data_IF_330129782831
#
_entry.id   IF_330129782831
#
_cell.length_a   1.000
_cell.length_b   1.000
_cell.length_c   1.000
_cell.angle_alpha   90.00
_cell.angle_beta   90.00
_cell.angle_gamma   90.00
#
_symmetry.space_group_name_H-M   'P 1'
#
loop_
_entity.id
_entity.type
_entity.pdbx_description
1 polymer ?
#
# COMPACT_ATOMS: atom_id res chain seq x y z
N UNK A 1 -13.96 12.82 32.11
CA UNK A 1 -13.10 12.49 30.94
C UNK A 1 -13.18 10.95 30.71
N UNK A 2 -13.00 10.33 29.53
CA UNK A 2 -13.84 8.72 29.72
C UNK A 2 -12.43 8.31 28.74
N UNK A 3 -11.50 7.40 29.37
CA UNK A 3 -10.17 6.53 28.75
C UNK A 3 -11.13 5.24 28.45
N UNK A 4 -10.70 4.45 27.09
CA UNK A 4 -10.85 3.57 27.03
C UNK A 4 -9.69 2.64 26.03
N UNK A 5 -9.27 1.63 26.40
CA UNK A 5 -7.95 0.99 26.23
C UNK A 5 -8.32 -0.52 25.92
N UNK A 6 -7.63 -1.12 24.60
CA UNK A 6 -7.64 -2.29 24.34
C UNK A 6 -6.38 -3.10 24.12
N UNK A 7 -6.52 -4.61 24.08
CA UNK A 7 -5.85 -5.51 23.09
C UNK A 7 -6.26 -6.37 22.42
N UNK A 8 -5.41 -6.90 21.35
CA UNK A 8 -5.93 -8.30 20.42
C UNK A 8 -4.84 -8.83 20.28
N UNK A 9 -4.40 -10.05 20.85
CA UNK A 9 -3.59 -10.94 20.19
C UNK A 9 -3.81 -12.14 19.24
N UNK A 10 -3.21 -12.57 18.65
CA UNK A 10 -3.88 -13.62 17.96
C UNK A 10 -2.57 -14.22 17.05
N UNK A 11 -1.93 -15.80 16.59
CA UNK A 11 -1.41 -15.94 16.18
C UNK A 11 -2.06 -17.85 15.89
N UNK A 12 -3.09 -16.85 14.62
CA UNK A 12 -2.83 -18.49 13.67
C UNK A 12 -1.70 -18.92 13.07
N UNK A 13 -2.18 -20.23 12.99
CA UNK A 13 -1.15 -21.16 12.13
C UNK A 13 -2.06 -21.93 10.92
N UNK A 14 -0.83 -22.20 10.00
CA UNK A 14 -1.72 -22.87 8.60
C UNK A 14 -0.56 -23.74 8.19
N UNK A 15 -1.27 -24.74 7.75
CA UNK A 15 -0.06 -25.71 7.03
C UNK A 15 -0.52 -25.44 5.38
N UNK A 16 0.94 -25.82 5.34
CA UNK A 16 1.11 -25.68 3.39
C UNK A 16 1.54 -26.33 2.77
N UNK A 17 1.49 -26.76 1.82
CA UNK A 17 2.24 -27.56 0.57
C UNK A 17 2.86 -27.14 -0.28
N UNK A 18 4.48 -27.42 -0.59
CA UNK A 18 5.19 -26.76 -1.26
C UNK A 18 4.87 -27.85 -2.77
N UNK A 19 5.02 -26.73 -3.71
CA UNK A 19 4.32 -27.17 -5.16
C UNK A 19 5.62 -27.82 -5.38
N UNK A 20 5.40 -28.91 -6.73
CA UNK A 20 6.55 -30.04 -6.79
C UNK A 20 6.80 -31.04 -5.71
N UNK A 21 7.22 -30.52 -5.08
CA UNK A 21 7.52 -31.58 -4.34
C UNK A 21 6.80 -31.94 -2.94
N UNK A 22 5.94 -31.35 -2.75
CA UNK A 22 4.91 -31.82 -1.83
C UNK A 22 5.68 -31.88 -0.71
N UNK A 23 6.41 -31.09 0.27
CA UNK A 23 6.91 -31.12 1.56
C UNK A 23 6.03 -30.09 1.88
N UNK A 24 5.56 -30.37 3.25
CA UNK A 24 5.06 -29.56 4.41
C UNK A 24 5.51 -28.81 5.30
N UNK A 25 4.92 -27.11 5.45
CA UNK A 25 5.54 -26.39 6.15
C UNK A 25 4.33 -25.20 6.53
N UNK A 26 4.67 -25.04 7.61
CA UNK A 26 3.71 -24.04 9.09
C UNK A 26 3.75 -23.00 8.82
N UNK A 27 3.28 -21.71 8.42
CA UNK A 27 3.45 -20.20 8.56
C UNK A 27 2.31 -19.86 9.75
N UNK A 28 2.84 -18.71 10.37
CA UNK A 28 2.29 -18.17 11.70
C UNK A 28 2.57 -17.16 11.43
N UNK A 29 1.06 -16.21 11.52
CA UNK A 29 1.32 -15.12 11.30
C UNK A 29 0.55 -14.28 12.87
N UNK A 30 0.98 -13.88 13.61
CA UNK A 30 1.60 -13.24 14.58
C UNK A 30 0.94 -11.69 14.76
N UNK A 31 -0.22 -11.09 15.25
CA UNK A 31 -1.06 -10.15 15.10
C UNK A 31 -0.88 -9.37 16.48
N UNK A 32 -0.19 -8.68 16.70
CA UNK A 32 -0.40 -7.57 18.03
C UNK A 32 -1.18 -6.46 17.37
N UNK A 33 -2.31 -6.03 18.09
CA UNK A 33 -2.55 -4.81 17.98
C UNK A 33 -3.06 -4.16 19.52
N UNK A 34 -2.83 -2.74 19.87
CA UNK A 34 -3.08 -2.04 21.01
C UNK A 34 -3.72 -0.86 20.32
N UNK A 35 -4.65 -0.77 20.97
CA UNK A 35 -5.69 0.68 20.99
C UNK A 35 -6.02 1.74 22.51
N UNK A 36 -5.57 2.91 22.49
CA UNK A 36 -6.04 3.99 23.09
C UNK A 36 -7.20 5.03 23.27
N UNK A 37 -8.11 5.29 23.22
CA UNK A 37 -9.06 6.15 23.16
C UNK A 37 -9.41 7.12 24.39
N UNK A 38 -8.97 8.69 24.21
CA UNK A 38 -9.24 9.60 25.09
C UNK A 38 -10.56 10.22 24.61
N UNK A 39 -11.37 10.96 25.46
CA UNK A 39 -12.47 11.45 25.33
C UNK A 39 -12.96 12.59 26.53
N UNK A 40 -13.10 13.95 26.22
CA UNK A 40 -13.05 14.84 26.77
C UNK A 40 -13.68 15.79 26.81
N UNK A 41 -14.73 16.19 27.54
CA UNK A 41 -15.84 17.57 27.53
C UNK A 41 -15.26 18.28 28.35
N UNK A 42 -14.45 19.25 28.06
CA UNK A 42 -13.41 20.20 28.33
C UNK A 42 -14.73 21.18 29.21
N UNK A 43 -16.06 21.32 28.78
CA UNK A 43 -16.97 22.19 29.07
C UNK A 43 -18.23 22.04 28.27
N UNK A 44 -19.32 22.33 28.22
CA UNK A 44 -20.63 21.85 27.62
C UNK A 44 -20.28 21.91 26.26
N UNK A 45 -19.46 23.20 26.01
CA UNK A 45 -19.35 23.77 24.60
C UNK A 45 -18.38 22.86 23.96
N UNK A 46 -17.73 22.29 24.56
CA UNK A 46 -16.17 22.13 23.93
C UNK A 46 -15.71 20.38 24.25
N UNK A 47 -15.84 19.54 22.89
CA UNK A 47 -14.78 18.29 23.01
C UNK A 47 -13.92 18.25 22.41
N UNK A 48 -12.61 16.90 22.98
CA UNK A 48 -11.68 16.70 22.64
C UNK A 48 -12.24 15.09 22.42
N UNK A 49 -11.42 14.82 21.62
CA UNK A 49 -10.89 13.05 21.03
C UNK A 49 -9.81 13.01 20.59
N UNK A 50 -8.86 11.80 21.21
CA UNK A 50 -7.72 11.53 20.93
C UNK A 50 -7.97 9.95 21.15
N UNK A 51 -7.02 9.63 19.74
CA UNK A 51 -6.77 7.63 19.40
C UNK A 51 -5.62 7.72 19.03
N UNK A 52 -5.26 6.50 19.08
CA UNK A 52 -3.78 6.07 19.05
C UNK A 52 -4.08 4.38 19.08
N UNK A 53 -3.81 3.90 17.60
CA UNK A 53 -3.77 2.32 17.74
C UNK A 53 -2.18 2.00 17.05
N UNK A 54 -1.85 1.10 17.57
CA UNK A 54 -0.15 0.34 17.15
C UNK A 54 -1.24 -1.24 16.73
N UNK A 55 -0.33 -1.71 15.41
CA UNK A 55 -0.38 -2.73 15.00
C UNK A 55 0.86 -3.47 14.41
N UNK A 56 1.42 -4.47 15.51
CA UNK A 56 2.65 -4.85 14.74
C UNK A 56 1.72 -6.55 14.62
N UNK A 57 2.30 -7.15 12.79
CA UNK A 57 2.11 -8.82 11.99
C UNK A 57 2.97 -9.04 11.84
N UNK A 58 3.81 -9.99 12.64
CA UNK A 58 4.88 -11.16 12.80
C UNK A 58 4.85 -12.08 11.73
N UNK A 59 4.76 -12.41 10.65
CA UNK A 59 4.73 -13.54 9.30
C UNK A 59 5.91 -14.59 9.45
N UNK A 60 6.14 -15.75 10.23
CA UNK A 60 6.82 -16.51 10.16
C UNK A 60 6.50 -17.38 8.70
N UNK A 61 7.62 -17.93 7.94
CA UNK A 61 8.21 -19.36 6.75
C UNK A 61 6.72 -18.51 5.93
N UNK A 62 6.28 -16.96 5.28
CA UNK A 62 5.66 -16.54 4.36
C UNK A 62 6.85 -16.76 3.17
N UNK A 63 6.31 -16.46 2.10
CA UNK A 63 6.63 -16.61 0.87
C UNK A 63 5.65 -15.59 -0.28
N UNK A 64 6.93 -15.75 -1.30
CA UNK A 64 6.16 -14.75 -2.64
C UNK A 64 5.91 -15.70 -3.79
N UNK A 65 5.10 -15.54 -4.06
CA UNK A 65 4.73 -16.20 -5.57
C UNK A 65 4.15 -18.03 -5.13
N UNK A 66 4.69 -19.10 -5.95
CA UNK A 66 4.71 -20.28 -6.54
C UNK A 66 6.44 -20.58 -5.58
N UNK A 67 7.10 -21.60 -4.62
CA UNK A 67 7.41 -22.00 -4.14
C UNK A 67 7.69 -23.64 -4.27
N UNK A 68 8.91 -24.06 -4.33
CA UNK A 68 9.27 -25.65 -4.83
C UNK A 68 9.86 -26.11 -3.46
N UNK A 69 10.67 -25.09 -2.49
CA UNK A 69 11.55 -25.44 -0.71
C UNK A 69 11.09 -24.42 -0.01
N UNK A 70 11.72 -24.79 1.17
CA UNK A 70 11.33 -24.00 2.29
C UNK A 70 12.20 -22.83 2.44
N UNK A 71 13.72 -22.75 1.79
CA UNK A 71 14.62 -22.20 1.38
C UNK A 71 13.90 -21.08 0.65
N UNK A 72 13.10 -20.98 0.22
CA UNK A 72 12.35 -20.07 -0.62
C UNK A 72 11.32 -19.42 0.52
N UNK A 73 11.39 -19.41 1.98
CA UNK A 73 10.75 -18.47 2.55
C UNK A 73 11.18 -17.81 3.42
N UNK A 74 10.45 -16.79 4.26
CA UNK A 74 11.22 -15.60 4.63
C UNK A 74 10.10 -15.29 6.11
N UNK A 75 10.75 -14.90 7.44
CA UNK A 75 10.11 -13.92 7.88
C UNK A 75 10.13 -12.38 7.78
N UNK A 76 9.04 -12.08 7.99
CA UNK A 76 8.41 -9.92 7.50
C UNK A 76 7.89 -9.89 8.69
N UNK A 77 7.81 -8.46 9.04
CA UNK A 77 6.91 -7.80 9.69
C UNK A 77 6.34 -6.64 9.16
N UNK A 78 5.36 -6.34 10.11
CA UNK A 78 4.26 -5.17 9.01
C UNK A 78 4.11 -4.33 10.31
N UNK A 79 5.05 -3.38 10.91
CA UNK A 79 4.28 -2.55 11.65
C UNK A 79 3.89 -1.27 11.14
N UNK A 80 2.15 -0.86 12.15
CA UNK A 80 1.77 0.22 11.55
C UNK A 80 1.03 0.91 12.61
N UNK A 81 1.23 2.25 12.64
CA UNK A 81 0.34 3.22 13.51
C UNK A 81 -0.46 4.33 13.23
N UNK A 82 -1.54 4.13 13.75
CA UNK A 82 -2.89 5.24 13.64
C UNK A 82 -2.99 6.17 14.87
N UNK A 83 -2.55 7.27 13.92
CA UNK A 83 -2.96 8.63 15.22
C UNK A 83 -4.12 9.40 14.90
N UNK A 84 -5.39 9.98 15.68
CA UNK A 84 -6.52 10.50 15.35
C UNK A 84 -6.54 11.59 16.70
N UNK A 85 -6.67 13.05 16.17
CA UNK A 85 -7.53 13.46 17.52
C UNK A 85 -8.63 14.75 16.61
N UNK A 86 -9.46 14.83 17.35
CA UNK A 86 -10.49 15.82 17.00
C UNK A 86 -10.71 16.27 18.08
N UNK A 87 -11.64 18.05 17.78
CA UNK A 87 -12.03 19.01 18.25
C UNK A 87 -13.39 19.60 17.89
N UNK A 88 -14.46 19.60 18.72
CA UNK A 88 -15.81 20.39 18.09
C UNK A 88 -15.73 21.09 19.23
N UNK A 89 -16.40 22.48 19.34
CA UNK A 89 -16.76 23.67 19.68
C UNK A 89 -18.04 24.13 19.18
N UNK A 90 -18.95 24.69 19.93
CA UNK A 90 -20.10 25.08 20.18
C UNK A 90 -19.36 26.97 20.38
N UNK A 91 -19.35 27.44 19.41
CA UNK A 91 -18.99 29.13 19.55
C UNK A 91 -20.18 29.80 20.21
N UNK A 92 -21.13 30.07 19.55
CA UNK A 92 -22.47 30.24 19.75
C UNK A 92 -23.54 28.98 19.49
N UNK A 93 -24.77 29.54 19.87
CA UNK A 93 -26.03 29.04 20.19
C UNK A 93 -26.40 28.72 18.18
N UNK A 94 -25.18 29.26 16.96
CA UNK A 94 -25.43 28.96 15.60
C UNK A 94 -24.36 29.05 14.62
N UNK A 95 -23.48 28.97 15.94
CA UNK A 95 -22.13 28.66 15.15
C UNK A 95 -21.22 27.42 15.97
N UNK A 96 -20.69 26.53 14.84
CA UNK A 96 -20.05 25.34 15.18
C UNK A 96 -18.81 25.06 14.57
N UNK A 97 -17.38 24.77 15.10
CA UNK A 97 -16.39 24.38 14.74
C UNK A 97 -15.76 23.02 14.99
N UNK A 98 -15.14 22.46 13.75
CA UNK A 98 -14.86 21.17 14.05
C UNK A 98 -13.39 21.05 13.52
N UNK A 99 -12.33 20.91 13.98
CA UNK A 99 -11.08 19.92 13.66
C UNK A 99 -10.80 19.25 13.82
N UNK A 100 -9.98 18.12 13.23
CA UNK A 100 -9.39 16.82 12.70
C UNK A 100 -7.95 16.46 12.24
N UNK A 101 -7.20 15.95 13.17
CA UNK A 101 -6.19 15.76 12.18
C UNK A 101 -5.85 13.74 12.50
N UNK A 102 -5.70 12.98 11.55
CA UNK A 102 -5.20 11.87 11.36
C UNK A 102 -3.76 11.56 10.72
N UNK A 103 -3.07 10.66 11.09
CA UNK A 103 -1.89 10.11 10.27
C UNK A 103 -1.72 8.59 11.06
N UNK A 104 -1.35 8.03 9.70
CA UNK A 104 -1.14 6.60 9.43
C UNK A 104 0.17 6.31 9.20
N UNK A 105 1.32 5.34 9.56
CA UNK A 105 2.18 5.25 9.64
C UNK A 105 2.42 3.52 8.99
N UNK A 106 3.11 2.94 8.53
CA UNK A 106 3.03 1.93 7.84
C UNK A 106 3.99 1.21 6.80
N UNK A 107 5.26 0.44 7.91
CA UNK A 107 6.05 -0.04 7.26
C UNK A 107 6.29 -1.85 7.35
N UNK A 108 6.74 -2.35 6.19
CA UNK A 108 7.10 -3.53 6.03
C UNK A 108 8.63 -3.73 5.70
N UNK A 109 8.95 -4.87 7.14
CA UNK A 109 10.42 -4.90 7.05
C UNK A 109 10.77 -6.34 6.85
N UNK A 110 11.97 -6.80 6.41
CA UNK A 110 12.49 -8.09 6.55
C UNK A 110 12.11 -9.05 5.40
N UNK A 111 11.56 -8.44 4.09
CA UNK A 111 11.03 -9.46 2.93
C UNK A 111 11.99 -9.98 2.43
N UNK A 112 12.01 -11.54 2.33
CA UNK A 112 13.01 -12.10 1.34
C UNK A 112 14.48 -12.18 1.60
N UNK A 113 15.38 -12.67 1.17
CA UNK A 113 16.51 -13.15 1.11
C UNK A 113 16.98 -12.56 2.33
N UNK A 114 18.00 -12.76 3.35
CA UNK A 114 19.16 -12.32 4.21
C UNK A 114 20.32 -12.44 3.60
N UNK A 115 20.70 -13.50 2.14
CA UNK A 115 21.62 -13.39 1.89
C UNK A 115 22.18 -12.36 0.61
N UNK A 116 23.28 -11.55 0.18
CA UNK A 116 23.41 -10.97 -0.99
C UNK A 116 24.59 -11.60 -1.71
N UNK A 117 25.16 -12.63 -1.67
CA UNK A 117 25.75 -13.72 -2.46
C UNK A 117 25.05 -14.57 -3.53
N UNK A 118 26.05 -14.92 -4.77
CA UNK A 118 25.35 -14.78 -5.89
C UNK A 118 24.81 -16.75 -6.06
N UNK A 119 24.96 -17.03 -4.62
CA UNK A 119 24.81 -18.51 -4.11
C UNK A 119 23.16 -18.60 -3.69
N UNK A 120 23.59 -18.23 -2.27
CA UNK A 120 22.10 -18.12 -1.41
C UNK A 120 21.43 -16.97 -1.56
N UNK A 121 21.83 -16.06 -2.09
CA UNK A 121 20.80 -15.28 -2.70
C UNK A 121 20.11 -15.04 -3.44
N UNK A 122 20.46 -16.02 -4.89
CA UNK A 122 19.42 -16.36 -5.75
C UNK A 122 18.22 -16.87 -6.02
N UNK A 123 17.56 -16.80 -6.33
CA UNK A 123 16.02 -17.86 -6.85
C UNK A 123 16.43 -17.91 -8.05
N UNK A 124 16.08 -19.24 -8.07
CA UNK A 124 16.12 -20.08 -9.56
C UNK A 124 14.30 -20.47 -9.59
N UNK A 125 14.49 -20.39 -10.90
CA UNK A 125 12.86 -21.04 -11.70
C UNK A 125 12.48 -21.77 -12.46
N UNK A 126 11.84 -22.61 -12.08
CA UNK A 126 11.67 -23.74 -13.32
C UNK A 126 10.90 -23.07 -14.22
N UNK A 127 11.42 -22.72 -15.87
CA UNK A 127 10.88 -22.27 -16.89
C UNK A 127 10.29 -23.28 -17.45
N UNK A 128 10.39 -24.74 -17.41
CA UNK A 128 9.38 -25.79 -18.13
C UNK A 128 8.30 -25.55 -17.29
N UNK A 129 7.66 -25.55 -16.08
CA UNK A 129 6.64 -25.90 -15.36
C UNK A 129 6.09 -24.47 -14.88
N UNK A 130 4.51 -24.56 -15.48
CA UNK A 130 3.75 -23.84 -15.32
C UNK A 130 2.62 -23.75 -14.15
N UNK A 131 2.59 -23.06 -12.83
CA UNK A 131 1.43 -23.51 -11.58
C UNK A 131 0.80 -21.98 -11.45
N UNK A 132 -0.65 -22.23 -11.94
CA UNK A 132 -1.45 -20.70 -12.37
C UNK A 132 -0.80 -20.37 -13.13
N UNK A 133 0.20 -18.96 -13.22
CA UNK A 133 0.25 -18.25 -14.14
C UNK A 133 1.88 -17.67 -13.45
N UNK A 134 2.92 -18.43 -12.56
CA UNK A 134 3.91 -18.31 -11.93
C UNK A 134 4.82 -19.71 -12.66
N UNK A 135 5.97 -19.89 -12.98
CA UNK A 135 6.95 -20.27 -12.78
C UNK A 135 7.58 -20.69 -11.22
N UNK A 136 7.58 -22.33 -10.63
CA UNK A 136 7.55 -22.41 -9.67
C UNK A 136 9.33 -21.90 -9.37
N UNK A 137 9.97 -21.27 -7.67
CA UNK A 137 10.76 -21.15 -7.65
C UNK A 137 11.56 -21.50 -6.13
N UNK A 138 13.11 -21.75 -6.01
CA UNK A 138 13.52 -22.39 -5.34
C UNK A 138 14.78 -21.97 -4.94
N UNK A 139 15.28 -22.33 -3.98
CA UNK A 139 16.91 -21.56 -3.64
C UNK A 139 16.65 -20.56 -2.71
N UNK A 140 16.40 -19.71 -3.12
CA UNK A 140 16.49 -18.49 -1.93
C UNK A 140 15.06 -17.92 -2.56
N UNK A 141 14.91 -16.91 -1.16
CA UNK A 141 13.32 -16.46 -1.18
C UNK A 141 13.67 -15.23 -2.51
N UNK A 142 12.27 -14.91 -3.08
CA UNK A 142 12.32 -13.48 -3.98
C UNK A 142 12.27 -12.21 -2.91
N UNK A 143 13.10 -10.99 -3.91
CA UNK A 143 13.39 -9.69 -2.39
C UNK A 143 14.50 -10.15 -1.67
N UNK A 144 14.83 -9.08 -1.21
CA UNK A 144 16.26 -8.71 -0.28
C UNK A 144 15.90 -8.51 1.05
N UNK A 145 15.59 -9.23 2.06
CA UNK A 145 15.78 -8.67 3.69
C UNK A 145 16.66 -7.43 4.08
N UNK A 146 17.75 -7.94 3.53
CA UNK A 146 19.43 -6.88 4.39
C UNK A 146 19.51 -5.79 3.05
N UNK A 147 18.84 -5.64 2.06
CA UNK A 147 18.81 -4.33 1.01
C UNK A 147 18.39 -3.01 1.32
N UNK A 148 18.59 -1.51 1.08
CA UNK A 148 18.12 -0.90 1.23
C UNK A 148 17.10 -0.33 2.50
N UNK A 149 17.99 -0.69 3.90
CA UNK A 149 18.37 -0.49 5.23
C UNK A 149 17.09 -1.65 5.57
N UNK A 150 16.65 -2.68 5.24
CA UNK A 150 15.76 -3.79 5.13
C UNK A 150 13.81 -3.38 5.45
N UNK A 151 14.08 -2.31 4.14
CA UNK A 151 11.86 -1.91 4.59
C UNK A 151 12.13 -2.89 3.11
N UNK A 152 11.17 -3.41 2.80
CA UNK A 152 10.45 -3.42 1.63
C UNK A 152 9.54 -1.91 1.25
N UNK A 153 9.22 -1.65 2.25
CA UNK A 153 8.03 -0.86 1.71
C UNK A 153 7.50 0.09 3.50
N UNK A 154 7.78 1.87 2.94
CA UNK A 154 7.40 2.69 3.98
C UNK A 154 6.21 3.70 3.50
N UNK A 155 5.16 3.51 4.37
CA UNK A 155 3.87 4.27 3.93
C UNK A 155 3.86 5.13 5.37
N UNK A 156 3.35 6.50 4.35
CA UNK A 156 3.02 8.28 5.65
C UNK A 156 1.80 8.69 5.09
N UNK A 157 1.10 8.77 5.49
CA UNK A 157 -0.31 9.68 5.28
C UNK A 157 -0.25 10.47 6.35
N UNK A 158 -0.87 11.75 6.21
CA UNK A 158 -1.70 12.32 7.04
C UNK A 158 -2.44 13.46 6.61
N UNK A 159 -3.68 13.53 7.17
CA UNK A 159 -4.81 14.73 6.84
C UNK A 159 -4.70 15.62 7.75
N UNK A 160 -5.45 16.42 8.22
CA UNK A 160 -6.21 17.72 9.20
C UNK A 160 -6.86 18.56 8.32
N UNK A 161 -8.49 18.41 9.14
CA UNK A 161 -9.13 19.41 8.43
C UNK A 161 -9.57 20.44 9.38
N UNK A 162 -10.39 21.05 9.25
CA UNK A 162 -11.16 22.20 9.81
C UNK A 162 -12.54 22.70 8.85
N UNK A 163 -13.45 22.88 9.14
CA UNK A 163 -14.81 23.03 9.42
C UNK A 163 -15.80 23.74 10.13
N UNK A 164 -16.30 24.62 9.74
CA UNK A 164 -17.49 25.77 10.38
C UNK A 164 -19.09 25.49 9.87
N UNK A 165 -19.12 25.63 10.84
CA UNK A 165 -21.06 24.99 10.59
C UNK A 165 -22.05 25.84 10.93
N UNK A 166 -22.41 27.25 10.03
CA UNK A 166 -23.05 27.91 10.73
C UNK A 166 -24.52 28.03 10.22
N UNK A 167 -25.42 28.52 11.18
CA UNK A 167 -27.34 28.92 11.12
C UNK A 167 -27.58 29.58 10.86
N UNK A 168 -28.03 30.43 10.18
CA UNK A 168 -28.52 31.71 9.53
C UNK A 168 -30.23 31.79 9.20
N UNK A 169 -31.06 32.16 10.41
CA UNK A 169 -32.78 32.63 9.80
C UNK A 169 -32.66 33.83 9.41
N UNK A 170 -33.88 34.55 8.55
CA UNK A 170 -34.00 35.41 8.05
C UNK A 170 -35.45 35.24 7.47
N UNK A 171 -35.64 36.73 7.49
CA UNK A 171 -37.67 36.76 7.52
C UNK A 171 -37.88 36.51 5.95
N UNK A 172 -36.18 37.49 4.57
CA UNK A 172 -36.79 37.40 3.95
C UNK A 172 -36.19 36.36 2.74
N UNK A 173 -34.60 35.72 3.64
CA UNK A 173 -34.23 34.31 2.77
C UNK A 173 -34.61 33.31 3.37
N UNK A 174 -35.32 32.90 3.81
CA UNK A 174 -35.37 32.27 4.59
C UNK A 174 -34.16 31.14 5.48
N UNK A 175 -34.33 30.13 5.36
CA UNK A 175 -33.38 29.23 6.42
C UNK A 175 -32.37 28.65 5.99
N UNK A 176 -30.85 29.09 6.13
CA UNK A 176 -29.21 28.34 5.75
C UNK A 176 -28.78 27.75 6.68
N UNK A 177 -27.88 26.57 6.14
CA UNK A 177 -27.45 25.81 7.05
C UNK A 177 -25.92 25.72 6.18
N UNK A 178 -24.99 26.49 6.40
CA UNK A 178 -23.98 27.24 5.77
C UNK A 178 -22.64 26.29 6.53
N UNK A 179 -21.91 25.58 5.70
CA UNK A 179 -20.92 24.56 5.98
C UNK A 179 -19.89 25.02 5.21
N UNK A 180 -18.32 25.90 5.74
CA UNK A 180 -17.00 26.03 4.97
C UNK A 180 -15.81 24.70 5.65
N UNK A 181 -15.10 24.54 4.45
CA UNK A 181 -13.87 23.85 5.57
C UNK A 181 -13.06 23.74 4.59
N UNK A 182 -12.22 23.48 5.16
CA UNK A 182 -10.15 23.16 4.55
C UNK A 182 -9.47 21.75 4.60
N UNK A 183 -9.34 21.12 3.90
CA UNK A 183 -8.38 20.30 4.14
C UNK A 183 -6.60 20.30 3.62
N UNK A 184 -6.00 19.08 4.28
CA UNK A 184 -4.47 19.43 3.93
C UNK A 184 -4.32 18.13 3.79
N UNK A 185 -4.39 17.19 2.86
CA UNK A 185 -4.07 16.11 2.90
C UNK A 185 -2.48 15.90 2.03
N UNK A 186 -1.82 14.54 2.92
CA UNK A 186 -0.42 14.40 2.12
C UNK A 186 -0.25 12.74 2.71
N UNK A 187 -0.10 12.22 1.16
CA UNK A 187 0.69 11.07 1.18
C UNK A 187 2.13 10.99 0.89
N UNK A 188 2.90 9.73 1.00
CA UNK A 188 3.94 9.64 1.31
C UNK A 188 4.63 7.96 1.20
N UNK A 189 5.10 7.60 0.40
CA UNK A 189 5.70 6.08 -0.03
C UNK A 189 7.27 6.13 -0.41
N UNK A 190 7.91 5.41 0.46
CA UNK A 190 9.48 4.98 -0.22
C UNK A 190 9.51 3.15 -0.04
N UNK A 191 9.90 2.50 -1.48
CA UNK A 191 9.93 1.59 -1.83
C UNK A 191 11.15 1.40 -2.87
N UNK A 192 12.53 0.71 -2.11
CA UNK A 192 13.26 -0.06 -3.04
C UNK A 192 12.87 -1.56 -3.58
N UNK A 193 12.79 -1.96 -4.64
CA UNK A 193 11.68 -3.09 -4.71
C UNK A 193 13.00 -4.21 -5.41
N UNK A 194 13.95 -4.37 -4.53
CA UNK A 194 15.01 -5.85 -4.91
C UNK A 194 14.50 -6.83 -5.03
N UNK A 195 13.97 -7.39 -5.98
CA UNK A 195 13.80 -8.71 -6.80
C UNK A 195 14.55 -9.79 -5.91
N UNK A 196 15.96 -9.90 -5.69
CA UNK A 196 16.28 -11.07 -4.83
C UNK A 196 17.57 -10.35 -4.10
N UNK A 197 18.63 -11.10 -3.30
CA UNK A 197 19.37 -10.68 -2.54
C UNK A 197 20.51 -10.33 -3.41
N UNK A 198 20.69 -11.48 -4.40
CA UNK A 198 21.58 -11.20 -4.78
C UNK A 198 21.81 -10.39 -6.28
N UNK A 199 20.65 -9.79 -6.57
CA UNK A 199 19.86 -8.94 -7.99
C UNK A 199 20.18 -9.79 -8.94
N UNK A 200 20.32 -10.99 -8.99
CA UNK A 200 20.49 -12.32 -9.87
C UNK A 200 19.10 -12.96 -10.17
N UNK A 201 17.73 -13.36 -10.81
CA UNK A 201 17.08 -14.60 -10.51
C UNK A 201 17.28 -15.46 -11.95
N UNK A 202 17.75 -16.67 -11.38
CA UNK A 202 18.00 -17.32 -12.74
C UNK A 202 16.58 -18.24 -13.40
N UNK A 203 16.23 -18.11 -14.33
CA UNK A 203 15.47 -18.95 -15.10
C UNK A 203 16.09 -20.52 -15.45
N UNK A 204 16.28 -21.58 -14.96
CA UNK A 204 16.37 -22.93 -15.10
C UNK A 204 15.58 -23.46 -16.11
N UNK A 205 16.00 -24.20 -17.32
CA UNK A 205 15.62 -24.98 -18.43
C UNK A 205 14.48 -25.99 -17.65
N UNK A 206 14.62 -26.79 -16.72
CA UNK A 206 14.08 -27.39 -15.79
C UNK A 206 14.34 -27.62 -15.04
N UNK A 207 13.59 -28.43 -13.98
CA UNK A 207 14.05 -29.11 -12.45
C UNK A 207 14.46 -30.73 -12.64
N UNK A 208 15.08 -31.15 -12.04
CA UNK A 208 15.11 -32.69 -11.37
C UNK A 208 14.44 -32.77 -10.38
N UNK A 209 13.68 -33.46 -10.16
CA UNK A 209 13.34 -33.69 -8.85
C UNK A 209 13.87 -35.41 -8.07
N UNK A 210 13.90 -35.37 -7.13
CA UNK A 210 14.44 -36.68 -6.53
C UNK A 210 13.82 -36.96 -5.08
N UNK A 211 12.80 -37.00 -4.54
CA UNK A 211 12.06 -36.87 -3.12
C UNK A 211 11.70 -35.46 -2.69
N UNK A 212 12.60 -34.79 -1.85
CA UNK A 212 12.27 -33.52 -1.56
C UNK A 212 13.62 -32.46 -1.95
N UNK A 213 14.80 -33.34 -2.95
CA UNK A 213 15.88 -32.37 -3.38
C UNK A 213 15.98 -31.87 -4.75
N UNK A 214 16.09 -30.80 -5.31
CA UNK A 214 15.55 -29.92 -6.36
C UNK A 214 17.15 -29.47 -7.09
N UNK A 215 17.11 -30.23 -8.30
CA UNK A 215 18.20 -30.22 -8.99
C UNK A 215 17.59 -29.26 -10.61
N UNK A 216 18.48 -28.06 -10.40
CA UNK A 216 18.24 -27.03 -11.56
C UNK A 216 19.18 -27.56 -12.64
N UNK A 217 18.57 -27.65 -13.68
CA UNK A 217 19.17 -28.26 -14.95
C UNK A 217 19.73 -26.65 -15.86
N UNK A 218 20.35 -26.75 -15.96
CA UNK A 218 21.38 -25.66 -17.27
C UNK A 218 21.70 -25.63 -18.40
N UNK A 219 20.80 -25.32 -19.54
CA UNK A 219 21.53 -25.94 -20.92
C UNK A 219 21.91 -25.11 -21.80
N UNK A 220 23.07 -24.87 -22.18
CA UNK A 220 22.95 -24.02 -23.47
C UNK A 220 22.89 -23.79 -24.51
N UNK A 221 21.43 -23.76 -24.51
CA UNK A 221 20.56 -24.37 -26.13
C UNK A 221 19.38 -22.90 -25.51
N UNK A 222 19.80 -22.10 -25.41
CA UNK A 222 19.26 -20.77 -25.21
C UNK A 222 17.59 -21.37 -24.37
N UNK A 223 18.09 -22.11 -23.25
CA UNK A 223 16.90 -22.30 -22.49
C UNK A 223 17.21 -22.42 -20.96
N UNK A 224 18.42 -21.31 -21.12
CA UNK A 224 18.66 -21.24 -19.51
C UNK A 224 18.78 -19.35 -19.46
N UNK A 225 17.79 -18.73 -18.62
CA UNK A 225 18.65 -17.06 -18.23
C UNK A 225 18.73 -16.70 -17.37
N UNK A 226 20.29 -16.13 -17.38
CA UNK A 226 20.82 -15.19 -16.33
C UNK A 226 19.73 -13.73 -16.11
N UNK A 227 19.02 -13.40 -15.22
CA UNK A 227 18.18 -11.98 -15.09
C UNK A 227 18.68 -11.66 -14.05
N UNK A 228 19.44 -10.40 -14.53
CA UNK A 228 19.85 -8.80 -13.68
C UNK A 228 19.04 -7.79 -13.26
N UNK A 229 18.45 -7.85 -11.98
CA UNK A 229 17.21 -7.18 -11.93
C UNK A 229 18.14 -5.98 -10.78
N UNK A 230 19.07 -4.67 -11.35
CA UNK A 230 19.36 -3.94 -9.73
C UNK A 230 18.53 -3.14 -9.69
N UNK A 231 18.95 -2.05 -8.34
CA UNK A 231 17.85 -0.66 -8.70
C UNK A 231 19.04 0.17 -9.49
N UNK A 232 19.31 0.78 -10.18
CA UNK A 232 19.89 1.98 -10.91
C UNK A 232 20.12 3.05 -10.27
N UNK A 233 18.85 3.35 -9.93
CA UNK A 233 18.16 4.97 -8.75
C UNK A 233 17.30 4.40 -7.24
N UNK A 234 17.90 4.52 -6.35
CA UNK A 234 17.23 4.20 -5.13
C UNK A 234 15.98 5.13 -5.15
N UNK A 235 15.38 4.89 -4.37
CA UNK A 235 13.74 5.65 -4.02
C UNK A 235 14.13 6.89 -2.52
N UNK A 236 13.61 8.02 -3.47
CA UNK A 236 14.00 9.59 -1.99
C UNK A 236 12.55 9.06 -1.50
N UNK A 237 11.61 8.43 -1.96
CA UNK A 237 10.77 8.62 -1.59
C UNK A 237 9.43 9.86 -2.37
N UNK A 238 8.63 9.09 -2.42
CA UNK A 238 7.21 10.49 -3.43
C UNK A 238 6.55 11.38 -2.45
N UNK A 239 6.14 11.99 -2.83
CA UNK A 239 5.26 13.32 -2.10
C UNK A 239 4.31 13.76 -2.41
N UNK A 240 2.84 13.25 -2.49
CA UNK A 240 1.95 13.56 -3.17
C UNK A 240 1.12 14.28 -1.95
N UNK A 241 0.38 15.84 -2.32
CA UNK A 241 -0.08 16.16 -1.46
C UNK A 241 -1.36 17.32 -2.27
N UNK A 242 -2.33 17.62 -1.42
CA UNK A 242 -4.08 17.49 -2.15
C UNK A 242 -4.29 18.48 -0.95
N UNK A 243 -4.73 20.27 -1.59
CA UNK A 243 -5.02 21.40 -0.59
C UNK A 243 -6.59 21.17 -1.39
N UNK A 244 -7.51 21.34 -0.23
CA UNK A 244 -8.70 21.50 -0.76
C UNK A 244 -9.44 22.81 0.14
N UNK A 245 -10.19 22.86 -0.21
CA UNK A 245 -11.73 24.34 0.41
C UNK A 245 -13.35 23.61 -0.25
N UNK A 246 -13.84 24.35 0.60
CA UNK A 246 -15.22 23.72 0.50
C UNK A 246 -15.74 25.03 0.93
N UNK A 247 -17.41 25.34 0.25
CA UNK A 247 -18.25 26.06 1.13
C UNK A 247 -19.25 25.50 0.54
N UNK A 248 -20.63 25.46 1.40
CA UNK A 248 -22.34 24.38 1.09
C UNK A 248 -22.89 25.76 1.88
N UNK A 249 -24.41 25.44 1.57
CA UNK A 249 -25.33 26.14 1.81
C UNK A 249 -26.60 25.18 1.77
N UNK A 250 -27.01 24.81 2.29
CA UNK A 250 -28.38 24.23 2.38
C UNK A 250 -29.40 25.09 2.71
N UNK A 251 -29.78 25.68 2.12
CA UNK A 251 -31.04 26.90 1.88
C UNK A 251 -32.41 26.79 1.55
N UNK A 252 -33.13 26.79 2.76
CA UNK A 252 -34.48 26.72 2.33
C UNK A 252 -34.81 28.22 2.05
N UNK A 253 -35.74 28.28 1.32
CA UNK A 253 -35.98 29.82 0.81
C UNK A 253 -37.42 30.21 1.58
N UNK A 254 -37.90 28.87 1.35
CA UNK A 254 -40.02 28.89 1.72
C UNK A 254 -40.41 27.80 2.13
N UNK A 255 -41.55 27.41 2.49
CA UNK A 255 -41.91 26.18 2.40
C UNK A 255 -42.00 24.99 1.09
N UNK A 256 -41.88 26.11 -0.18
CA UNK A 256 -42.24 25.19 -1.76
C UNK A 256 -40.58 24.98 -2.12
N UNK A 257 -40.12 25.89 -1.64
CA UNK A 257 -38.32 25.50 -2.22
C UNK A 257 -37.08 25.72 -1.55
N UNK A 258 -36.44 24.49 -1.60
CA UNK A 258 -35.08 24.18 -1.37
C UNK A 258 -34.25 24.38 -2.16
N UNK A 259 -33.04 24.36 -1.84
CA UNK A 259 -31.42 24.41 -2.74
C UNK A 259 -30.14 24.31 -2.11
N UNK A 260 -29.62 23.22 -2.01
CA UNK A 260 -27.98 23.02 -2.04
C UNK A 260 -27.68 23.63 -2.68
N UNK A 261 -26.34 24.09 -2.78
CA UNK A 261 -25.42 25.33 -3.49
C UNK A 261 -24.12 24.74 -2.59
N UNK A 262 -23.16 24.30 -3.69
CA UNK A 262 -21.60 24.83 -2.85
C UNK A 262 -20.52 23.87 -3.67
N UNK A 263 -19.45 24.63 -3.92
CA UNK A 263 -18.33 24.17 -4.96
C UNK A 263 -17.44 24.17 -3.83
N UNK A 264 -16.19 23.03 -4.13
CA UNK A 264 -14.72 22.54 -3.69
C UNK A 264 -14.00 22.73 -4.40
N UNK A 265 -13.07 23.25 -3.96
CA UNK A 265 -11.66 23.56 -5.13
C UNK A 265 -10.51 22.21 -4.40
N UNK A 266 -9.52 21.62 -5.06
CA UNK A 266 -9.03 20.65 -4.56
C UNK A 266 -7.68 20.82 -5.88
N UNK A 267 -6.47 21.70 -4.81
CA UNK A 267 -5.19 21.88 -5.24
C UNK A 267 -3.95 20.78 -5.25
N UNK A 268 -3.98 20.21 -6.19
CA UNK A 268 -2.85 19.01 -5.82
C UNK A 268 -1.70 19.34 -6.91
N UNK A 269 -0.16 18.94 -5.81
CA UNK A 269 1.08 18.65 -6.19
C UNK A 269 2.00 17.12 -5.83
N UNK A 270 2.48 16.56 -7.04
CA UNK A 270 3.10 15.48 -6.71
C UNK A 270 5.01 15.64 -6.79
N UNK A 271 5.55 14.56 -6.00
CA UNK A 271 6.67 14.39 -6.87
C UNK A 271 6.84 12.66 -6.68
N UNK A 272 7.45 12.64 -7.66
CA UNK A 272 7.57 10.98 -8.03
C UNK A 272 8.72 9.92 -7.31
N UNK A 273 8.74 8.94 -6.74
CA UNK A 273 9.78 8.54 -5.81
C UNK A 273 11.62 8.55 -6.37
N UNK A 274 11.94 9.03 -7.48
CA UNK A 274 12.86 9.69 -8.36
C UNK A 274 13.02 11.18 -7.39
N UNK A 275 12.25 11.81 -7.08
CA UNK A 275 12.25 13.35 -6.78
C UNK A 275 11.39 14.33 -7.77
N UNK A 276 11.18 13.89 -9.05
CA UNK A 276 10.69 14.50 -9.84
C UNK A 276 9.26 14.99 -10.14
N UNK A 277 9.14 16.25 -10.01
CA UNK A 277 7.64 16.71 -9.83
C UNK A 277 7.32 16.45 -11.07
N UNK A 278 5.90 15.86 -11.17
CA UNK A 278 5.08 14.94 -12.10
C UNK A 278 3.63 15.46 -11.84
N UNK A 279 2.57 15.83 -11.42
CA UNK A 279 1.43 16.46 -11.05
C UNK A 279 1.78 17.91 -10.58
N UNK A 280 0.93 18.85 -11.15
CA UNK A 280 0.63 20.09 -11.00
C UNK A 280 -1.01 20.15 -11.55
N UNK A 281 -2.06 20.08 -10.55
CA UNK A 281 -2.93 20.54 -11.28
C UNK A 281 -4.31 21.59 -10.33
N UNK A 282 -5.09 21.94 -10.37
CA UNK A 282 -6.00 22.31 -9.69
C UNK A 282 -7.56 21.95 -10.56
N UNK A 283 -8.56 21.61 -9.63
CA UNK A 283 -9.63 20.81 -9.90
C UNK A 283 -10.48 21.35 -9.26
N UNK A 284 -12.39 21.85 -9.93
CA UNK A 284 -13.34 22.08 -9.14
C UNK A 284 -14.61 21.61 -9.25
N UNK A 285 -15.13 21.06 -8.13
CA UNK A 285 -16.24 20.23 -7.80
C UNK A 285 -17.46 20.51 -7.35
N UNK A 286 -18.07 21.40 -8.67
CA UNK A 286 -19.87 22.09 -8.04
C UNK A 286 -20.72 21.38 -8.01
N UNK A 287 -21.92 21.58 -6.61
CA UNK A 287 -22.54 20.73 -6.34
C UNK A 287 -24.09 21.70 -6.42
N UNK A 288 -25.04 21.43 -6.85
CA UNK A 288 -26.37 22.21 -7.14
C UNK A 288 -27.28 20.98 -7.22
N UNK A 289 -28.40 21.46 -5.62
CA UNK A 289 -29.78 20.71 -5.82
C UNK A 289 -30.61 21.66 -5.68
N UNK A 290 -31.86 21.40 -5.93
CA UNK A 290 -33.40 22.17 -5.55
C UNK A 290 -34.45 21.07 -5.61
N UNK A 291 -34.78 21.30 -4.60
CA UNK A 291 -35.91 20.83 -4.24
C UNK A 291 -36.93 21.62 -4.28
N UNK A 292 -38.49 21.18 -4.80
CA UNK A 292 -39.48 21.73 -4.71
C UNK A 292 -40.66 20.82 -4.25
N UNK A 293 -41.78 21.78 -3.08
CA UNK A 293 -42.51 21.19 -2.89
C UNK A 293 -43.65 22.03 -3.46
N UNK A 294 -44.74 21.38 -4.22
CA UNK A 294 -45.63 22.08 -4.89
C UNK A 294 -46.07 22.20 -4.13
N UNK A 295 -46.65 21.77 -3.14
CA UNK A 295 -48.01 21.75 -1.54
C UNK A 295 -47.62 22.37 -0.84
N UNK A 296 -46.21 22.53 -0.49
CA UNK A 296 -45.62 23.15 0.79
C UNK A 296 -46.08 22.10 1.96
N UNK A 297 -46.74 20.83 1.53
CA UNK A 297 -47.17 20.01 2.33
C UNK A 297 -46.34 18.79 3.02
N UNK A 298 -45.42 18.61 2.39
CA UNK A 298 -44.27 17.52 1.68
C UNK A 298 -44.54 16.31 1.18
N UNK A 299 -45.87 16.05 0.72
CA UNK A 299 -46.50 14.88 0.25
C UNK A 299 -45.40 14.67 -1.49
N UNK A 300 -45.69 15.84 -2.05
CA UNK A 300 -45.53 15.72 -3.65
C UNK A 300 -44.22 17.09 -4.00
N UNK A 301 -42.69 16.03 -3.55
CA UNK A 301 -41.54 16.34 -3.91
C UNK A 301 -40.89 16.79 -4.86
N UNK A 302 -40.47 17.54 -5.87
CA UNK A 302 -39.37 17.30 -7.00
C UNK A 302 -38.03 17.52 -6.46
N UNK A 303 -37.15 16.57 -6.65
CA UNK A 303 -35.64 17.36 -6.62
C UNK A 303 -35.06 16.93 -8.14
N UNK A 304 -34.08 18.43 -8.69
CA UNK A 304 -32.96 18.25 -9.61
C UNK A 304 -31.88 18.43 -8.70
N UNK A 305 -30.91 18.00 -9.59
CA UNK A 305 -29.58 18.15 -8.80
C UNK A 305 -28.58 17.68 -10.08
N UNK A 306 -27.29 18.40 -9.91
CA UNK A 306 -26.08 18.47 -10.96
C UNK A 306 -24.77 18.40 -9.91
N UNK A 307 -23.89 17.06 -9.94
CA UNK A 307 -22.52 17.66 -9.21
C UNK A 307 -21.77 16.99 -10.14
N UNK A 308 -20.67 17.68 -9.79
CA UNK A 308 -19.25 16.85 -10.43
C UNK A 308 -18.41 16.16 -9.29
N UNK A 309 -17.34 15.55 -9.31
CA UNK A 309 -16.97 15.04 -8.43
C UNK A 309 -15.84 14.99 -9.54
N UNK A 310 -14.26 14.66 -8.90
CA UNK A 310 -12.77 14.36 -9.12
C UNK A 310 -12.76 13.55 -8.08
N UNK A 311 -11.88 12.55 -9.19
CA UNK A 311 -10.89 11.79 -8.18
C UNK A 311 -9.86 12.27 -7.36
N UNK A 312 -9.20 11.81 -6.45
CA UNK A 312 -7.89 11.80 -5.75
C UNK A 312 -6.73 11.57 -6.53
N UNK A 313 -5.79 11.80 -6.85
CA UNK A 313 -4.35 11.34 -7.53
C UNK A 313 -3.89 10.04 -6.68
N UNK A 314 -3.63 9.09 -7.61
CA UNK A 314 -3.52 7.92 -7.81
C UNK A 314 -1.84 7.55 -7.55
N UNK A 315 -1.26 7.17 -6.57
CA UNK A 315 0.14 6.60 -6.25
C UNK A 315 0.78 5.92 -7.38
N UNK A 316 -0.01 4.75 -7.71
CA UNK A 316 0.69 4.50 -8.85
C UNK A 316 0.70 4.87 -10.29
N UNK A 317 0.00 5.89 -10.30
CA UNK A 317 0.38 7.04 -11.47
C UNK A 317 1.25 7.67 -11.71
N UNK A 318 1.44 8.41 -10.53
CA UNK A 318 2.48 9.40 -9.89
C UNK A 318 3.88 8.57 -9.82
N UNK A 319 4.04 7.91 -9.55
CA UNK A 319 5.11 6.51 -9.68
C UNK A 319 5.56 5.98 -10.88
N UNK A 320 3.82 5.99 -12.11
CA UNK A 320 4.62 4.94 -13.04
C UNK A 320 5.90 5.32 -14.27
N UNK A 321 6.10 6.19 -13.98
CA UNK A 321 7.30 6.58 -14.83
C UNK A 321 8.67 6.76 -13.99
N UNK A 322 8.50 6.71 -12.92
CA UNK A 322 9.87 7.01 -11.94
C UNK A 322 10.82 5.79 -12.09
N UNK A 323 12.35 6.08 -12.25
CA UNK A 323 13.17 5.37 -12.14
C UNK A 323 13.56 5.11 -10.99
N UNK A 324 13.32 6.00 -9.58
CA UNK A 324 13.61 5.40 -8.64
C UNK A 324 12.93 4.45 -7.20
N UNK A 325 13.59 3.47 -6.86
CA UNK A 325 13.79 2.48 -6.36
C UNK A 325 12.53 1.46 -7.13
N UNK A 326 12.44 1.77 -8.31
CA UNK A 326 12.70 0.68 -9.54
C UNK A 326 13.75 -0.48 -9.75
N UNK A 327 13.75 -1.97 -10.40
CA UNK A 327 14.40 -2.67 -11.17
C UNK A 327 14.81 -2.14 -12.83
N UNK A 328 15.81 -1.86 -12.91
CA UNK A 328 16.47 -2.47 -14.60
C UNK A 328 16.57 -4.09 -14.73
N UNK A 329 16.06 -4.15 -15.77
CA UNK A 329 15.96 -5.64 -16.04
C UNK A 329 16.96 -5.86 -17.11
N UNK A 330 18.15 -6.65 -17.19
CA UNK A 330 19.09 -6.92 -18.26
C UNK A 330 18.97 -8.60 -18.17
N UNK A 331 18.87 -9.24 -19.47
CA UNK A 331 18.74 -10.68 -19.26
C UNK A 331 19.53 -11.16 -20.76
N UNK A 332 20.15 -12.73 -19.74
CA UNK A 332 21.15 -13.17 -21.00
C UNK A 332 20.99 -15.07 -21.19
N UNK A 333 21.34 -15.06 -22.20
CA UNK A 333 21.16 -16.82 -22.34
C UNK A 333 22.41 -17.44 -21.95
N UNK A 334 22.02 -18.39 -20.61
CA UNK A 334 23.31 -18.93 -20.31
C UNK A 334 23.78 -19.86 -21.68
N UNK A 335 25.16 -19.32 -21.71
CA UNK A 335 26.13 -20.83 -22.95
C UNK A 335 26.96 -21.15 -22.19
N UNK A 336 27.07 -21.73 -20.93
CA UNK A 336 28.29 -22.12 -20.44
C UNK A 336 28.09 -23.29 -20.49
N UNK A 337 29.20 -24.32 -19.35
CA UNK A 337 28.40 -25.99 -19.24
C UNK A 337 27.48 -26.34 -19.25
N UNK A 338 26.76 -27.50 -19.67
CA UNK A 338 25.60 -27.94 -19.41
C UNK A 338 25.29 -28.59 -17.98
N UNK A 339 24.37 -28.23 -17.25
CA UNK A 339 24.70 -28.78 -15.63
C UNK A 339 23.39 -29.57 -15.50
N UNK A 340 23.65 -30.73 -15.01
CA UNK A 340 22.66 -31.91 -15.02
C UNK A 340 21.63 -32.62 -16.23
N UNK A 341 21.86 -32.26 -17.29
CA UNK A 341 21.86 -32.78 -18.36
C UNK A 341 21.45 -34.55 -18.77
N UNK A 342 22.91 -35.29 -18.04
CA UNK A 342 23.24 -36.65 -17.91
C UNK A 342 22.56 -37.43 -16.92
N UNK A 343 22.64 -38.80 -16.81
CA UNK A 343 22.30 -39.49 -15.96
C UNK A 343 22.46 -39.83 -14.62
N UNK A 344 22.79 -38.29 -14.08
CA UNK A 344 23.94 -38.57 -12.78
C UNK A 344 25.09 -38.52 -12.27
N UNK A 345 25.34 -38.38 -11.07
CA UNK A 345 25.00 -37.93 -10.27
C UNK A 345 24.96 -36.13 -10.17
N UNK A 346 23.56 -35.65 -9.76
CA UNK A 346 23.02 -34.09 -9.82
C UNK A 346 23.50 -33.66 -8.57
N UNK A 347 24.11 -32.23 -9.05
CA UNK A 347 24.08 -31.16 -8.66
C UNK A 347 23.56 -30.24 -8.03
N UNK A 348 23.16 -30.38 -6.76
CA UNK A 348 21.76 -29.04 -5.83
C UNK A 348 22.21 -27.80 -6.21
N UNK A 349 21.08 -26.74 -5.99
CA UNK A 349 21.71 -25.37 -6.26
C UNK A 349 23.34 -24.55 -5.79
N UNK A 350 23.47 -25.35 -4.90
CA UNK A 350 24.60 -24.56 -4.08
C UNK A 350 26.09 -24.84 -4.81
N UNK A 351 25.89 -26.24 -5.59
CA UNK A 351 27.25 -26.53 -6.59
C UNK A 351 26.61 -26.39 -8.03
N UNK A 352 25.47 -26.23 -8.55
CA UNK A 352 25.32 -25.71 -9.69
C UNK A 352 25.19 -24.26 -10.25
N UNK A 353 25.02 -23.39 -9.10
CA UNK A 353 25.17 -22.35 -9.13
C UNK A 353 26.50 -21.28 -9.46
N UNK A 354 27.64 -22.65 -8.63
CA UNK A 354 29.09 -21.43 -8.59
C UNK A 354 29.75 -21.79 -10.64
N UNK A 355 28.74 -22.84 -11.14
CA UNK A 355 29.50 -23.62 -12.17
C UNK A 355 28.88 -22.55 -13.04
N UNK A 356 27.69 -22.14 -13.19
CA UNK A 356 27.08 -20.64 -14.25
C UNK A 356 28.00 -19.66 -13.71
N UNK A 357 28.19 -19.20 -12.93
CA UNK A 357 28.93 -18.02 -11.78
C UNK A 357 30.57 -17.81 -12.23
N UNK A 358 31.43 -19.17 -12.65
CA UNK A 358 32.20 -19.36 -12.97
C UNK A 358 32.65 -18.53 -14.13
N UNK A 359 31.53 -18.96 -15.04
CA UNK A 359 31.19 -19.15 -16.51
C UNK A 359 31.26 -17.36 -17.06
N UNK A 360 30.19 -17.46 -16.25
CA UNK A 360 29.30 -15.57 -16.49
C UNK A 360 30.43 -14.59 -16.09
#
# INVERSE_FOLDING_TARGET
>A
MVLRCGGRFTKPERGLTLAVTGGNYTTSTDERRYEGKITYALNPKNNAKIGYTKRTTDVANNRFGTIMDTASTYDNTTDQHVYTANYTSVLTSNLFVEGQYSKKISATMDVGSRFTDLVKGTPVSDRSKTIGTDNPRFNSPTFCAVCGGGWLEHRDDWDWFGKLTYFLSTSRTGSHNIVAGFDNFKEWRKNDNWQSGSQYNIAATTTIIDGATIYPVFQSDNTTFINYAPILQQSVGNDIRTYSAYGNDAWRLSNHLSFNIGARIDLNRSKDQSGTAVVRDSQWSPRIGLTWDMKGDGRWTANVGFARYVAGISTALVDAGSAGGRQASFSWFYQGPSVNTGPGPFLTADKALPILWDWF
#
